data_IF_067791603745
#
_entry.id   IF_067791603745
#
_cell.length_a   1.000
_cell.length_b   1.000
_cell.length_c   1.000
_cell.angle_alpha   90.00
_cell.angle_beta   90.00
_cell.angle_gamma   90.00
#
_symmetry.space_group_name_H-M   'P 1'
#
loop_
_entity.id
_entity.type
_entity.pdbx_description
1 polymer ?
#
# COMPACT_ATOMS: atom_id res chain seq x y z
N UNK A 1 0.54 -10.50 -22.40
CA UNK A 1 0.15 -9.84 -21.06
C UNK A 1 -1.19 -9.25 -20.48
N UNK A 2 -1.56 -9.54 -20.26
CA UNK A 2 -2.87 -8.74 -19.75
C UNK A 2 -2.99 -8.08 -18.17
N UNK A 3 -3.74 -6.88 -18.37
CA UNK A 3 -3.43 -6.42 -17.22
C UNK A 3 -5.05 -5.64 -16.85
N UNK A 4 -5.25 -5.40 -15.46
CA UNK A 4 -6.50 -5.13 -15.48
C UNK A 4 -6.74 -4.70 -13.99
N UNK A 5 -7.74 -3.14 -13.42
CA UNK A 5 -7.49 -2.48 -12.53
C UNK A 5 -8.83 -3.40 -11.52
N UNK A 6 -8.31 -4.01 -10.40
CA UNK A 6 -8.88 -4.69 -9.06
C UNK A 6 -9.07 -4.17 -8.07
N UNK A 7 -9.35 -3.05 -7.78
CA UNK A 7 -9.32 -1.97 -6.15
C UNK A 7 -10.44 -2.80 -5.86
N UNK A 8 -10.22 -3.45 -5.38
CA UNK A 8 -11.24 -3.32 -3.44
C UNK A 8 -10.87 -2.49 -2.48
N UNK A 9 -11.82 -1.41 -2.36
CA UNK A 9 -11.59 -0.21 -1.18
C UNK A 9 -12.83 -0.57 0.08
N UNK A 10 -12.65 -2.00 1.06
CA UNK A 10 -13.01 -2.16 1.78
C UNK A 10 -13.44 -1.14 2.94
N UNK A 11 -14.54 -0.76 3.19
CA UNK A 11 -14.84 0.05 4.65
C UNK A 11 -14.32 -0.15 5.39
N UNK A 12 -14.07 -2.10 5.90
CA UNK A 12 -13.43 -2.00 7.18
C UNK A 12 -12.36 -3.10 7.00
N UNK A 13 -11.19 -2.98 7.75
CA UNK A 13 -10.25 -3.90 7.21
C UNK A 13 -10.61 -5.64 7.52
N UNK A 14 -11.57 -5.44 8.52
CA UNK A 14 -12.13 -6.99 8.42
C UNK A 14 -12.77 -7.27 7.15
N UNK A 15 -13.43 -6.70 6.45
CA UNK A 15 -14.07 -7.16 5.08
C UNK A 15 -13.28 -7.23 3.70
N UNK A 16 -12.01 -6.50 3.92
CA UNK A 16 -10.54 -6.73 2.92
C UNK A 16 -9.96 -8.13 3.35
N UNK A 17 -10.18 -8.98 4.43
CA UNK A 17 -9.86 -9.94 4.31
C UNK A 17 -10.44 -11.51 3.84
N UNK A 18 -11.98 -11.32 4.03
CA UNK A 18 -12.96 -12.02 3.57
C UNK A 18 -13.40 -11.91 2.17
N UNK A 19 -13.25 -10.73 1.89
CA UNK A 19 -12.69 -10.26 -0.13
C UNK A 19 -11.72 -10.83 -0.43
N UNK A 20 -10.71 -10.31 -0.09
CA UNK A 20 -9.19 -10.79 -0.41
C UNK A 20 -9.34 -11.97 -0.70
N UNK A 21 -9.52 -13.18 0.52
CA UNK A 21 -9.43 -14.40 0.32
C UNK A 21 -10.20 -14.96 -1.03
N UNK A 22 -11.65 -14.57 -0.91
CA UNK A 22 -12.19 -15.23 -1.67
C UNK A 22 -11.70 -14.55 -3.46
N UNK A 23 -11.57 -13.16 -3.68
CA UNK A 23 -11.72 -12.79 -4.72
C UNK A 23 -10.06 -13.36 -5.26
N UNK A 24 -9.00 -13.02 -4.87
CA UNK A 24 -7.49 -13.20 -5.18
C UNK A 24 -7.31 -15.02 -4.70
N UNK A 25 -7.84 -15.78 -3.62
CA UNK A 25 -7.60 -16.93 -3.14
C UNK A 25 -6.08 -17.25 -3.16
N UNK A 26 -5.79 -16.02 -2.46
CA UNK A 26 -4.37 -16.09 -2.10
C UNK A 26 -3.88 -16.34 -0.34
N UNK A 27 -2.96 -16.66 -0.05
CA UNK A 27 -2.26 -16.82 1.14
C UNK A 27 -2.79 -15.60 2.00
N UNK A 28 -3.12 -15.64 3.64
CA UNK A 28 -3.20 -14.64 4.43
C UNK A 28 -1.66 -13.35 4.16
N UNK A 29 -0.77 -13.88 4.20
CA UNK A 29 0.62 -13.14 4.07
C UNK A 29 0.84 -12.33 2.66
N UNK A 30 0.29 -12.89 1.17
CA UNK A 30 0.23 -12.34 0.14
C UNK A 30 -0.88 -11.24 0.39
N UNK A 31 -1.82 -11.85 0.97
CA UNK A 31 -2.63 -10.28 1.14
C UNK A 31 -2.25 -9.01 2.24
N UNK A 32 -1.67 -9.33 2.52
CA UNK A 32 -1.50 -7.98 3.57
C UNK A 32 -0.50 -7.57 3.15
N UNK A 33 0.37 -7.75 1.59
CA UNK A 33 0.77 -7.11 1.06
C UNK A 33 0.32 -5.86 0.15
N UNK A 34 -1.18 -6.56 0.33
CA UNK A 34 -2.09 -5.74 -0.86
C UNK A 34 -3.40 -4.78 0.09
N UNK A 35 -3.02 -5.08 1.55
CA UNK A 35 -3.67 -3.99 2.47
C UNK A 35 -2.67 -3.01 2.47
N UNK A 36 -3.06 -1.37 2.24
CA UNK A 36 -2.77 -0.03 2.62
C UNK A 36 -3.23 0.46 3.62
N UNK A 37 -2.84 1.13 4.89
CA UNK A 37 -3.05 2.27 5.29
C UNK A 37 -2.87 2.94 5.48
N UNK A 38 -3.11 4.49 5.74
CA UNK A 38 -2.81 5.46 5.58
C UNK A 38 -3.12 6.31 6.90
N UNK A 39 -2.02 7.29 7.69
CA UNK A 39 -1.92 7.42 8.84
C UNK A 39 -1.40 9.01 8.48
N UNK A 40 -2.55 9.95 9.27
CA UNK A 40 -1.73 10.98 9.62
C UNK A 40 -1.11 11.40 11.07
N UNK A 41 -0.14 11.68 10.85
CA UNK A 41 0.95 11.54 12.35
C UNK A 41 1.39 13.05 12.61
N UNK A 42 1.08 13.17 14.33
CA UNK A 42 1.22 14.42 14.74
C UNK A 42 2.50 14.63 16.06
N UNK A 43 3.17 15.02 15.69
CA UNK A 43 4.65 14.83 16.51
C UNK A 43 5.10 16.50 17.17
N UNK A 44 5.28 16.18 18.69
CA UNK A 44 5.91 17.25 19.40
C UNK A 44 7.45 17.19 19.52
N UNK A 45 7.97 16.35 18.77
CA UNK A 45 9.16 16.10 18.76
C UNK A 45 9.79 15.13 17.08
N UNK A 46 10.42 16.04 16.56
CA UNK A 46 11.34 15.56 15.63
C UNK A 46 12.04 14.19 15.62
N UNK A 47 12.74 13.43 16.73
CA UNK A 47 13.58 12.68 17.12
C UNK A 47 13.24 11.12 16.38
N UNK A 48 12.40 11.05 17.33
CA UNK A 48 11.44 9.82 16.91
C UNK A 48 11.49 8.89 15.99
N UNK A 49 10.58 10.46 14.71
CA UNK A 49 10.14 10.53 13.29
C UNK A 49 11.63 10.25 12.50
N UNK A 50 12.37 11.21 13.13
CA UNK A 50 13.61 10.56 12.24
C UNK A 50 14.57 9.49 12.45
N UNK A 51 14.45 9.03 13.56
CA UNK A 51 14.91 7.56 13.86
C UNK A 51 14.49 6.51 12.93
N UNK A 52 12.70 6.80 12.75
CA UNK A 52 11.91 5.73 12.13
C UNK A 52 12.66 5.63 10.23
N UNK A 53 12.75 7.28 9.73
CA UNK A 53 13.14 7.28 8.52
C UNK A 53 14.72 6.64 8.01
N UNK A 54 15.50 6.61 9.14
CA UNK A 54 16.71 6.85 9.11
C UNK A 54 16.93 5.06 9.17
N UNK A 55 15.97 4.11 9.65
CA UNK A 55 15.59 2.87 9.16
C UNK A 55 14.43 2.46 8.25
N UNK A 56 14.45 3.20 7.31
CA UNK A 56 13.47 3.14 5.80
C UNK A 56 13.70 1.57 5.83
N UNK A 57 11.87 1.15 5.86
CA UNK A 57 11.87 -0.11 5.26
C UNK A 57 11.37 0.37 3.80
N UNK A 58 11.37 -0.76 2.55
CA UNK A 58 10.93 -0.48 1.55
C UNK A 58 9.23 -0.32 1.55
N UNK A 59 8.84 0.43 0.46
CA UNK A 59 7.26 0.43 0.03
C UNK A 59 6.62 1.40 1.27
N UNK A 60 7.30 2.37 1.92
CA UNK A 60 6.72 3.48 2.35
C UNK A 60 6.29 4.69 1.31
N UNK A 61 4.94 5.31 1.68
CA UNK A 61 5.31 6.67 1.24
C UNK A 61 4.76 7.63 2.55
N UNK A 62 5.73 9.19 2.45
CA UNK A 62 6.06 9.59 3.17
C UNK A 62 5.75 11.34 3.16
N UNK A 63 5.13 12.23 3.41
CA UNK A 63 5.29 13.32 2.82
C UNK A 63 5.00 14.24 4.23
N UNK A 64 5.26 15.22 4.08
CA UNK A 64 4.92 16.59 4.93
C UNK A 64 3.48 17.15 4.67
N UNK A 65 2.62 17.56 5.32
CA UNK A 65 1.28 18.30 4.99
C UNK A 65 1.06 19.69 5.80
N UNK A 66 2.17 19.17 6.70
CA UNK A 66 1.95 20.46 7.58
C UNK A 66 2.96 20.58 8.56
N UNK A 67 3.23 21.65 9.16
CA UNK A 67 4.02 21.92 10.41
C UNK A 67 4.33 21.10 11.61
N UNK A 68 5.40 19.80 11.51
CA UNK A 68 4.85 18.79 12.41
C UNK A 68 3.77 17.67 12.30
N UNK A 69 3.54 17.79 10.91
CA UNK A 69 2.26 17.13 10.34
C UNK A 69 2.05 16.60 9.28
N UNK A 70 2.56 14.67 9.09
CA UNK A 70 2.59 14.10 8.05
C UNK A 70 1.99 12.78 8.00
N UNK A 71 2.10 12.78 6.67
CA UNK A 71 1.54 11.85 5.89
C UNK A 71 2.13 10.33 5.56
N UNK A 72 1.74 9.21 6.47
CA UNK A 72 2.39 7.73 6.11
C UNK A 72 1.53 6.80 5.60
N UNK A 73 1.54 6.16 4.31
CA UNK A 73 1.25 5.48 4.11
C UNK A 73 2.11 3.80 3.37
N UNK A 74 1.72 3.01 4.17
CA UNK A 74 2.32 1.91 4.47
C UNK A 74 1.48 0.73 4.16
N UNK A 75 1.89 -1.07 3.89
CA UNK A 75 1.13 -1.82 3.88
C UNK A 75 1.09 -2.65 5.05
N UNK A 76 0.14 -3.48 5.43
CA UNK A 76 0.47 -4.12 6.37
C UNK A 76 1.47 -5.56 6.94
N UNK A 77 1.72 -5.61 5.88
CA UNK A 77 2.97 -6.80 5.48
C UNK A 77 4.32 -5.85 6.00
N UNK A 78 4.20 -3.87 5.30
CA UNK A 78 5.35 -3.53 5.67
C UNK A 78 5.12 -3.26 7.61
N UNK A 79 3.73 -2.75 8.16
CA UNK A 79 3.71 -2.78 9.45
C UNK A 79 4.15 -3.90 10.57
N UNK A 80 4.06 -5.52 10.06
CA UNK A 80 4.77 -6.27 10.42
C UNK A 80 5.92 -6.55 10.59
N UNK A 81 6.50 -6.32 9.57
CA UNK A 81 8.49 -5.87 9.36
C UNK A 81 8.36 -5.03 10.29
N UNK A 82 8.21 -4.23 10.44
CA UNK A 82 8.46 -2.95 11.58
C UNK A 82 8.11 -3.34 12.92
N UNK A 83 7.37 -4.07 13.19
CA UNK A 83 7.26 -4.63 14.40
C UNK A 83 8.14 -5.89 14.60
N UNK A 84 8.58 -6.72 13.79
CA UNK A 84 9.57 -7.32 14.00
C UNK A 84 10.93 -7.01 14.31
N UNK A 85 11.67 -6.18 13.21
CA UNK A 85 12.70 -5.60 13.17
C UNK A 85 13.06 -4.53 14.14
N UNK A 86 12.02 -3.68 14.35
CA UNK A 86 12.51 -2.23 14.71
C UNK A 86 11.43 -2.09 15.68
N UNK A 87 10.99 -2.63 16.68
CA UNK A 87 10.35 -2.75 17.70
C UNK A 87 11.13 -2.10 18.89
N UNK A 88 12.66 -1.87 18.42
CA UNK A 88 13.22 -0.80 19.73
C UNK A 88 12.88 0.39 19.60
N UNK A 89 11.94 1.01 18.16
CA UNK A 89 11.91 2.39 17.91
C UNK A 89 10.60 2.70 19.06
N UNK A 90 10.71 4.32 19.75
CA UNK A 90 9.65 4.61 19.98
C UNK A 90 8.53 4.58 19.10
N UNK A 91 8.44 5.07 17.27
CA UNK A 91 7.68 5.27 16.94
C UNK A 91 6.79 3.85 16.64
N UNK A 92 7.57 2.73 16.33
CA UNK A 92 7.03 1.51 16.25
C UNK A 92 6.00 0.81 17.26
N UNK A 93 6.90 1.19 18.34
CA UNK A 93 6.11 1.16 19.92
C UNK A 93 4.74 1.57 19.64
N UNK A 94 4.30 2.81 19.37
CA UNK A 94 3.34 3.89 19.90
C UNK A 94 2.98 3.53 18.04
N UNK A 95 3.08 3.69 17.41
CA UNK A 95 2.20 2.82 16.28
C UNK A 95 1.48 1.51 16.40
N UNK A 96 2.43 0.39 17.02
CA UNK A 96 1.74 -0.94 17.26
C UNK A 96 0.18 -0.63 18.34
N UNK A 97 0.07 -0.15 18.94
CA UNK A 97 -0.42 0.35 20.06
C UNK A 97 -1.36 0.80 19.93
N UNK A 98 -1.72 2.03 19.39
CA UNK A 98 -2.42 2.39 18.16
C UNK A 98 -3.22 1.46 16.86
N UNK A 99 -2.22 1.04 16.77
CA UNK A 99 -3.18 -0.09 15.26
C UNK A 99 -3.71 -1.08 15.77
N UNK A 100 -3.28 -1.87 17.16
CA UNK A 100 -3.89 -2.75 17.64
C UNK A 100 -5.38 -3.01 18.35
N UNK A 101 -5.51 -1.50 18.15
CA UNK A 101 -7.08 -1.26 19.20
C UNK A 101 -8.33 -1.17 17.99
N UNK A 102 -7.58 -1.00 16.47
CA UNK A 102 -8.04 -0.43 15.50
C UNK A 102 -8.19 -1.80 13.90
N UNK A 103 -7.62 -2.09 14.37
CA UNK A 103 -7.48 -3.36 13.05
C UNK A 103 -7.49 -4.62 13.47
N UNK A 104 -7.92 -5.71 12.91
CA UNK A 104 -7.90 -7.06 13.45
C UNK A 104 -6.61 -7.90 13.45
N UNK A 105 -7.03 -8.16 14.47
CA UNK A 105 -6.02 -9.29 15.37
C UNK A 105 -5.01 -9.87 14.78
N UNK A 106 -5.58 -10.36 13.53
CA UNK A 106 -5.33 -11.46 12.29
C UNK A 106 -3.99 -11.11 11.75
N UNK A 107 -4.01 -9.02 11.95
CA UNK A 107 -2.81 -8.85 11.59
C UNK A 107 -1.87 -8.32 11.85
N UNK A 108 -1.47 -8.75 13.17
CA UNK A 108 -0.71 -8.78 14.05
C UNK A 108 -0.27 -10.17 14.75
N UNK A 109 -0.58 -11.20 14.26
CA UNK A 109 -0.59 -12.67 14.89
C UNK A 109 0.99 -12.94 14.24
N UNK A 110 1.68 -13.24 15.33
CA UNK A 110 3.19 -13.89 15.05
C UNK A 110 4.23 -12.54 15.08
N UNK A 111 3.95 -10.89 14.82
CA UNK A 111 4.54 -10.21 15.47
C UNK A 111 3.75 -9.62 16.34
N UNK A 112 3.24 -9.69 17.31
CA UNK A 112 3.33 -9.02 18.34
C UNK A 112 4.19 -9.13 19.68
N UNK A 113 4.40 -7.78 20.08
CA UNK A 113 5.62 -7.76 21.43
C UNK A 113 5.03 -8.70 22.41
N UNK A 114 6.57 -9.41 23.10
CA UNK A 114 6.33 -10.07 24.34
C UNK A 114 6.21 -9.72 25.50
N UNK A 115 6.44 -8.14 25.92
CA UNK A 115 6.48 -7.66 26.42
C UNK A 115 5.65 -6.46 27.02
N UNK A 116 4.88 -6.18 27.42
CA UNK A 116 4.30 -4.55 28.18
C UNK A 116 4.97 -3.47 27.09
N UNK A 117 4.20 -3.38 26.56
CA UNK A 117 4.56 -1.55 25.66
C UNK A 117 4.58 -0.35 26.40
N UNK A 118 5.38 0.60 26.54
CA UNK A 118 5.25 1.96 27.05
C UNK A 118 4.56 3.06 25.94
N UNK A 119 4.13 3.93 26.19
CA UNK A 119 3.19 4.65 25.32
C UNK A 119 4.07 5.79 24.89
N UNK A 120 4.46 6.70 24.28
CA UNK A 120 4.73 8.24 24.36
C UNK A 120 3.86 9.35 24.26
N UNK A 121 4.07 10.26 24.85
CA UNK A 121 2.76 11.37 24.25
C UNK A 121 3.52 12.00 23.34
N UNK A 122 4.67 11.70 22.68
CA UNK A 122 5.29 12.61 21.54
C UNK A 122 4.68 12.28 20.08
N UNK A 123 4.20 11.63 20.36
CA UNK A 123 3.36 11.48 18.60
C UNK A 123 1.93 11.00 18.96
N UNK A 124 1.56 11.33 17.99
CA UNK A 124 -0.27 10.95 17.83
C UNK A 124 -0.24 10.63 16.69
N UNK A 125 -1.52 9.74 15.82
CA UNK A 125 -1.64 8.93 14.95
C UNK A 125 -3.29 9.22 14.84
N UNK A 126 -3.70 8.84 13.64
CA UNK A 126 -4.98 9.18 12.68
C UNK A 126 -4.94 8.36 11.58
N UNK A 127 -5.67 7.31 11.88
CA UNK A 127 -5.87 6.40 10.38
C UNK A 127 -7.08 7.06 9.67
N UNK A 128 -6.64 7.42 8.67
CA UNK A 128 -7.62 7.63 7.89
C UNK A 128 -8.57 7.08 6.90
N UNK A 129 -9.91 7.74 6.91
CA UNK A 129 -11.08 6.45 6.58
C UNK A 129 -10.43 6.64 4.68
N UNK A 130 -11.45 5.91 4.05
CA UNK A 130 -11.74 6.03 2.26
C UNK A 130 -12.17 7.48 1.76
N UNK A 131 -13.10 8.30 2.73
CA UNK A 131 -13.62 9.65 2.19
C UNK A 131 -12.88 10.56 2.66
N UNK A 132 -11.92 9.99 3.61
CA UNK A 132 -10.31 10.91 3.96
C UNK A 132 -9.61 10.98 2.86
N UNK A 133 -9.46 10.03 2.49
CA UNK A 133 -8.14 9.74 1.47
C UNK A 133 -8.77 10.33 0.21
N UNK A 134 -9.71 9.96 -0.16
CA UNK A 134 -10.63 10.71 -1.61
C UNK A 134 -10.85 12.19 -1.55
N UNK A 135 -10.60 12.84 -0.21
CA UNK A 135 -10.50 14.23 -0.16
C UNK A 135 -9.29 15.01 0.13
N UNK A 136 -8.10 14.01 -0.15
CA UNK A 136 -6.99 14.32 0.20
C UNK A 136 -6.87 15.72 -1.24
N UNK A 137 -5.59 16.51 -1.17
CA UNK A 137 -5.34 17.20 -2.34
C UNK A 137 -4.82 16.44 -3.21
N UNK A 138 -5.07 16.73 -4.60
CA UNK A 138 -4.68 15.63 -5.75
C UNK A 138 -3.01 15.23 -5.43
N UNK A 139 -2.28 16.34 -5.40
CA UNK A 139 -0.45 15.56 -5.45
C UNK A 139 -0.85 14.80 -4.10
N UNK A 140 -1.21 14.72 -3.36
CA UNK A 140 -1.25 13.65 -2.01
C UNK A 140 -1.91 12.66 -2.70
N UNK A 141 -3.24 12.46 -3.53
CA UNK A 141 -3.85 11.60 -3.41
C UNK A 141 -3.43 10.56 -4.46
N UNK A 142 -2.44 10.99 -5.53
CA UNK A 142 -1.80 10.57 -6.46
C UNK A 142 -0.88 9.25 -5.60
N UNK A 143 -0.26 10.10 -4.63
CA UNK A 143 0.71 9.34 -4.00
C UNK A 143 0.20 8.05 -3.17
N UNK A 144 -0.47 8.34 -2.60
CA UNK A 144 -0.97 7.88 -0.69
C UNK A 144 -2.47 7.09 -1.34
N UNK A 145 -2.89 7.44 -2.63
CA UNK A 145 -4.43 6.29 -2.86
C UNK A 145 -3.69 5.04 -3.93
N UNK A 146 -3.34 3.35 -2.50
CA UNK A 146 -3.24 2.66 -3.38
C UNK A 146 -4.19 2.40 -3.88
N UNK A 147 -3.93 1.62 -5.26
CA UNK A 147 -4.58 0.68 -6.00
C UNK A 147 -4.56 -0.46 -6.19
N UNK A 148 -5.29 -1.82 -6.25
CA UNK A 148 -4.31 -3.15 -7.25
C UNK A 148 -4.55 -3.47 -8.43
N UNK A 149 -3.87 -3.31 -8.77
CA UNK A 149 -3.39 -4.31 -10.61
C UNK A 149 -3.15 -5.59 -10.41
N UNK A 150 -4.30 -5.69 -11.44
CA UNK A 150 -3.95 -7.67 -11.20
C UNK A 150 -3.04 -7.54 -12.64
N UNK A 151 -1.76 -8.39 -13.13
CA UNK A 151 -1.68 -8.73 -14.15
C UNK A 151 -1.56 -10.51 -14.61
N UNK A 152 -1.81 -10.78 -15.53
CA UNK A 152 -1.84 -12.14 -16.01
C UNK A 152 -1.08 -12.16 -17.46
N UNK A 153 -0.02 -13.44 -17.35
CA UNK A 153 1.18 -13.88 -18.13
C UNK A 153 1.62 -14.75 -18.13
N UNK A 154 2.33 -15.28 -18.87
CA UNK A 154 3.52 -16.05 -18.48
C UNK A 154 4.51 -15.75 -17.77
N UNK A 155 5.44 -16.47 -17.33
CA UNK A 155 6.64 -16.93 -16.13
C UNK A 155 7.43 -15.86 -16.99
N UNK A 156 7.70 -15.56 -18.20
CA UNK A 156 8.76 -14.72 -18.48
C UNK A 156 8.08 -13.45 -18.58
N UNK A 157 7.09 -13.37 -19.04
CA UNK A 157 6.21 -11.77 -19.20
C UNK A 157 6.21 -11.43 -17.60
N UNK A 158 5.79 -12.10 -16.61
CA UNK A 158 6.14 -11.84 -15.22
C UNK A 158 7.08 -11.72 -14.45
N UNK A 159 8.51 -12.40 -14.88
CA UNK A 159 9.65 -11.80 -14.08
C UNK A 159 10.16 -10.64 -14.58
N UNK A 160 9.54 -9.92 -16.26
CA UNK A 160 9.83 -8.75 -17.19
C UNK A 160 9.80 -7.75 -16.46
N UNK A 161 8.22 -8.16 -15.02
CA UNK A 161 7.69 -6.61 -14.97
C UNK A 161 8.21 -6.83 -13.26
N UNK A 162 8.17 -7.58 -12.87
CA UNK A 162 8.78 -7.33 -11.22
C UNK A 162 10.05 -6.52 -11.16
N UNK A 163 10.88 -6.29 -12.00
CA UNK A 163 11.46 -5.16 -11.12
C UNK A 163 11.51 -3.97 -11.12
N UNK A 164 9.92 -3.76 -12.06
CA UNK A 164 9.68 -2.16 -11.86
C UNK A 164 8.61 -2.21 -10.26
N UNK A 165 8.06 -3.48 -9.67
CA UNK A 165 7.48 -3.57 -8.83
C UNK A 165 7.96 -3.20 -7.18
N UNK A 166 7.58 -2.48 -6.35
CA UNK A 166 7.85 -2.29 -5.04
C UNK A 166 7.40 -3.69 -4.27
N UNK A 167 6.24 -3.83 -4.52
CA UNK A 167 5.17 -5.43 -3.44
C UNK A 167 4.36 -5.55 -4.41
N UNK A 168 4.59 -6.77 -4.14
CA UNK A 168 3.49 -7.55 -4.74
C UNK A 168 3.21 -9.17 -4.54
N UNK A 169 2.19 -9.75 -5.08
CA UNK A 169 1.33 -10.88 -4.69
C UNK A 169 1.55 -11.67 -5.97
N UNK A 170 2.27 -13.04 -5.55
CA UNK A 170 2.03 -13.89 -7.06
C UNK A 170 1.47 -15.12 -6.80
N UNK A 171 0.60 -15.70 -7.86
CA UNK A 171 -0.02 -16.82 -7.57
C UNK A 171 0.38 -17.21 -9.30
N UNK A 172 0.36 -18.62 -8.99
CA UNK A 172 0.81 -19.37 -10.07
C UNK A 172 -1.33 -20.26 -10.55
N UNK A 173 -1.50 -19.91 -11.74
CA UNK A 173 -2.47 -19.90 -12.38
C UNK A 173 -2.64 -20.72 -13.93
N UNK A 174 -3.07 -22.24 -13.39
CA UNK A 174 -3.04 -23.39 -14.40
C UNK A 174 -1.55 -23.58 -14.47
N UNK A 175 -0.73 -24.31 -15.51
CA UNK A 175 0.31 -25.09 -15.89
C UNK A 175 0.88 -23.76 -16.42
N UNK A 176 0.84 -22.89 -16.98
CA UNK A 176 1.95 -22.44 -17.80
C UNK A 176 1.41 -20.47 -17.47
N UNK A 177 0.43 -19.85 -16.75
CA UNK A 177 0.26 -19.01 -16.63
C UNK A 177 0.21 -18.68 -14.76
N UNK A 178 0.66 -17.54 -14.59
CA UNK A 178 0.82 -16.61 -13.52
C UNK A 178 -0.24 -15.40 -13.27
N UNK A 179 -0.96 -15.00 -12.18
CA UNK A 179 -1.17 -14.01 -11.41
C UNK A 179 -0.52 -13.43 -10.79
N UNK A 180 -0.27 -11.96 -10.99
CA UNK A 180 0.57 -11.37 -9.62
C UNK A 180 -0.24 -9.77 -9.83
N UNK A 181 -0.42 -9.90 -8.52
CA UNK A 181 -1.62 -8.35 -8.14
C UNK A 181 0.00 -7.80 -7.46
N UNK A 182 -0.64 -6.17 -7.49
CA UNK A 182 0.50 -5.36 -7.67
C UNK A 182 -0.41 -4.48 -7.02
N UNK A 183 0.40 -3.75 -5.71
CA UNK A 183 -0.64 -2.64 -5.42
C UNK A 183 0.25 -1.44 -5.41
N UNK A 184 -0.23 -0.26 -6.61
CA UNK A 184 0.42 0.87 -6.86
C UNK A 184 -0.36 1.86 -6.62
N UNK A 185 0.31 3.41 -6.30
CA UNK A 185 -0.44 4.82 -6.27
C UNK A 185 -0.49 4.94 -7.66
N UNK A 186 -1.40 6.06 -8.29
CA UNK A 186 -1.63 6.29 -9.36
C UNK A 186 -0.35 6.67 -9.97
N UNK A 187 0.57 7.79 -9.39
CA UNK A 187 2.07 8.11 -10.41
C UNK A 187 2.79 6.76 -10.07
N UNK A 188 2.46 5.41 -9.48
CA UNK A 188 3.53 4.72 -9.97
C UNK A 188 3.30 3.91 -11.18
N UNK A 189 1.75 3.93 -10.85
CA UNK A 189 1.22 3.31 -12.25
C UNK A 189 1.33 4.09 -13.48
N UNK A 190 1.44 5.26 -13.24
CA UNK A 190 2.00 6.26 -14.69
C UNK A 190 3.06 5.65 -14.74
N UNK A 191 3.87 5.91 -13.81
CA UNK A 191 5.39 5.20 -14.35
C UNK A 191 5.26 3.97 -15.23
N UNK A 192 5.04 3.33 -14.12
CA UNK A 192 4.89 1.29 -14.31
C UNK A 192 4.44 1.42 -15.91
N UNK A 193 3.19 1.85 -16.24
CA UNK A 193 2.71 1.73 -17.91
C UNK A 193 4.02 2.48 -18.74
N UNK A 194 4.19 3.09 -18.93
CA UNK A 194 5.49 4.08 -19.74
C UNK A 194 6.56 3.14 -19.86
N UNK A 195 7.25 2.02 -18.48
CA UNK A 195 8.00 1.41 -18.84
C UNK A 195 7.30 -0.17 -19.51
N UNK A 196 6.27 -0.19 -19.31
CA UNK A 196 5.42 -1.83 -19.79
C UNK A 196 5.29 -1.50 -21.06
N UNK A 197 5.37 -0.53 -22.08
CA UNK A 197 4.89 0.43 -23.37
C UNK A 197 6.03 0.02 -23.98
N UNK A 198 7.17 0.60 -23.52
CA UNK A 198 8.08 0.84 -24.27
C UNK A 198 8.98 -0.02 -24.12
N UNK A 199 8.60 -1.15 -23.52
CA UNK A 199 9.26 -2.18 -23.15
C UNK A 199 8.28 -3.62 -24.20
N UNK A 200 7.38 -2.97 -24.59
CA UNK A 200 6.57 -3.82 -25.42
C UNK A 200 5.60 -5.14 -24.96
N UNK A 201 5.91 -4.86 -23.15
CA UNK A 201 5.00 -5.84 -22.16
C UNK A 201 3.60 -5.51 -22.51
N UNK A 202 3.14 -4.64 -22.29
CA UNK A 202 1.45 -4.59 -22.68
C UNK A 202 1.14 -3.78 -23.92
N UNK A 203 -0.09 -4.35 -24.84
CA UNK A 203 -0.99 -3.28 -25.88
C UNK A 203 -0.85 -2.02 -25.08
N UNK A 204 -0.39 -0.86 -25.81
CA UNK A 204 -0.68 0.16 -25.91
C UNK A 204 -2.19 0.43 -25.17
N UNK A 205 -3.18 -0.06 -26.09
CA UNK A 205 -4.48 0.15 -26.40
C UNK A 205 -5.14 -0.24 -24.35
N UNK A 206 -4.64 -1.19 -23.95
CA UNK A 206 -5.11 -1.92 -22.65
C UNK A 206 -4.66 -0.81 -21.64
N UNK A 207 -2.88 -0.72 -21.59
CA UNK A 207 -2.73 1.18 -21.25
C UNK A 207 -3.92 2.49 -20.92
N UNK A 208 -4.25 2.10 -22.25
CA UNK A 208 -5.35 3.86 -22.23
C UNK A 208 -6.68 3.33 -21.90
N UNK A 209 -7.15 2.49 -21.75
CA UNK A 209 -8.28 1.95 -21.14
C UNK A 209 -8.18 2.01 -19.80
N UNK A 210 -6.75 1.58 -19.01
CA UNK A 210 -7.13 2.18 -17.55
C UNK A 210 -7.18 3.30 -17.21
N UNK A 211 -5.62 3.94 -17.96
CA UNK A 211 -5.78 5.66 -17.91
C UNK A 211 -7.32 5.90 -18.12
N UNK A 212 -7.63 5.86 -19.01
CA UNK A 212 -9.08 6.92 -18.53
C UNK A 212 -10.19 6.13 -17.77
N UNK A 213 -9.91 5.05 -17.18
CA UNK A 213 -10.65 4.31 -15.68
C UNK A 213 -10.23 5.21 -14.67
N UNK A 214 -8.87 5.43 -14.55
CA UNK A 214 -8.36 5.82 -13.63
C UNK A 214 -8.73 7.37 -13.57
N UNK A 215 -9.17 7.65 -14.76
CA UNK A 215 -9.44 9.59 -14.88
C UNK A 215 -10.34 9.56 -14.72
N UNK A 216 -11.75 8.90 -14.65
CA UNK A 216 -13.43 8.42 -14.63
C UNK A 216 -13.25 8.57 -13.08
N UNK A 217 -12.64 7.94 -12.33
CA UNK A 217 -12.26 7.45 -10.49
C UNK A 217 -11.69 8.99 -9.67
N UNK A 218 -10.46 9.46 -10.58
CA UNK A 218 -9.96 10.49 -10.07
C UNK A 218 -9.74 11.29 -11.17
N UNK A 219 -10.71 12.41 -11.32
CA UNK A 219 -10.30 13.12 -12.13
C UNK A 219 -9.31 14.61 -12.04
N UNK A 220 -9.63 14.92 -10.54
CA UNK A 220 -9.05 15.90 -9.90
C UNK A 220 -7.91 15.40 -10.02
N UNK A 221 -7.06 14.46 -10.15
CA UNK A 221 -5.56 13.94 -10.18
C UNK A 221 -5.34 13.77 -11.28
N UNK A 222 -6.07 14.41 -12.30
CA UNK A 222 -5.58 14.52 -13.96
C UNK A 222 -5.48 15.81 -14.42
N UNK A 223 -6.30 16.95 -13.43
CA UNK A 223 -6.39 18.12 -13.76
C UNK A 223 -7.61 18.72 -14.31
N UNK A 224 -8.35 17.48 -14.45
CA UNK A 224 -9.96 17.80 -14.61
C UNK A 224 -10.59 17.86 -13.74
N UNK A 225 -11.44 19.00 -14.12
CA UNK A 225 -12.61 19.68 -13.46
C UNK A 225 -14.40 20.06 -14.22
#
# INVERSE_FOLDING_TARGET
>A
MEIKLNTIFPEKASDFLELGNKLFRLPEEELYKLYFITLKIKTLSDPPLYKFLERTLPFIKFDEVGKKEFLLTLSIHTVRQLLVEHFDLKFTKNLYLFLQERLPIEFFKGCAPKREVVTSKDLSFYLLTLKEKAELPPYLKVKHLILIFQLTGTCEEILRCVPYLGLYALKRWGESKYELFAPLSISDFVYLSQEMEKRGLIERILLEILMKQLKGLFPDCFGEF
#
